data_IF_204765309196
#
_entry.id   IF_204765309196
#
_cell.length_a   1.000
_cell.length_b   1.000
_cell.length_c   1.000
_cell.angle_alpha   90.00
_cell.angle_beta   90.00
_cell.angle_gamma   90.00
#
_symmetry.space_group_name_H-M   'P 1'
#
loop_
_entity.id
_entity.type
_entity.pdbx_description
1 polymer ?
#
# COMPACT_ATOMS: atom_id res chain seq x y z
N UNK A 1 20.91 21.50 21.92
CA UNK A 1 21.77 20.40 21.38
C UNK A 1 21.46 20.93 20.21
N UNK A 2 22.79 20.92 19.50
CA UNK A 2 22.97 20.56 17.46
C UNK A 2 22.52 19.52 17.16
N UNK A 3 21.13 19.35 16.23
CA UNK A 3 20.92 18.56 15.23
C UNK A 3 21.42 18.63 13.81
N UNK A 4 21.78 17.96 12.90
CA UNK A 4 21.82 17.99 11.84
C UNK A 4 21.23 17.72 11.12
N UNK A 5 20.61 18.20 9.67
CA UNK A 5 19.80 17.96 8.45
C UNK A 5 20.08 16.25 8.51
N UNK A 6 19.16 15.76 8.23
CA UNK A 6 19.25 14.12 7.54
C UNK A 6 19.93 14.19 6.03
N UNK A 7 20.68 13.65 5.20
CA UNK A 7 21.07 13.60 4.29
C UNK A 7 20.20 13.18 2.99
N UNK A 8 18.76 12.32 3.90
CA UNK A 8 17.84 11.66 2.73
C UNK A 8 16.26 12.55 3.23
N UNK A 9 15.54 12.84 2.46
CA UNK A 9 14.52 12.52 2.26
C UNK A 9 14.06 14.34 2.50
N UNK A 10 15.15 15.10 3.31
CA UNK A 10 14.62 16.52 3.05
C UNK A 10 15.09 17.14 2.51
N UNK A 11 14.36 18.24 1.83
CA UNK A 11 15.02 19.36 0.63
C UNK A 11 16.09 20.14 1.05
N UNK A 12 16.12 21.11 0.22
CA UNK A 12 17.11 22.52 0.05
C UNK A 12 16.96 23.40 0.81
N UNK A 13 15.31 23.43 0.94
CA UNK A 13 14.46 24.37 1.50
C UNK A 13 14.87 24.73 3.30
N UNK A 14 15.98 23.49 4.00
CA UNK A 14 15.46 23.66 5.05
C UNK A 14 17.15 23.77 5.88
N UNK A 15 17.56 24.08 6.59
CA UNK A 15 18.95 24.68 7.42
C UNK A 15 19.58 23.64 7.49
N UNK A 16 20.67 23.78 7.18
CA UNK A 16 21.78 22.44 7.67
C UNK A 16 22.05 21.88 8.93
N UNK A 17 21.78 22.89 10.16
CA UNK A 17 21.77 22.59 11.51
C UNK A 17 20.89 23.30 11.88
N UNK A 18 19.88 22.71 13.30
CA UNK A 18 19.02 23.40 13.78
C UNK A 18 19.49 23.42 15.24
N UNK A 19 18.97 24.57 16.60
CA UNK A 19 19.20 23.88 17.97
C UNK A 19 17.84 23.34 18.26
N UNK A 20 18.56 22.02 18.85
CA UNK A 20 16.68 21.43 19.41
C UNK A 20 17.20 22.03 21.27
N UNK A 21 16.12 22.58 21.64
CA UNK A 21 16.26 22.48 22.65
C UNK A 21 14.90 21.61 23.41
N UNK A 22 15.45 20.31 23.76
CA UNK A 22 14.17 19.61 24.53
C UNK A 22 13.49 20.34 25.73
N UNK A 23 11.94 20.25 25.53
CA UNK A 23 11.19 20.84 26.04
C UNK A 23 10.31 19.87 26.96
N UNK A 24 9.86 19.76 28.29
CA UNK A 24 9.27 18.91 29.19
C UNK A 24 7.95 18.16 28.29
N UNK A 25 7.31 17.61 28.27
CA UNK A 25 5.57 17.17 28.01
C UNK A 25 5.46 18.02 28.76
N UNK A 26 3.72 18.51 28.31
CA UNK A 26 2.83 18.94 29.40
C UNK A 26 2.51 18.11 30.04
N UNK A 27 2.11 18.86 31.49
CA UNK A 27 1.44 17.55 32.20
C UNK A 27 2.75 17.23 33.48
N UNK A 28 3.92 17.80 32.71
CA UNK A 28 4.85 17.73 33.91
C UNK A 28 5.66 18.51 34.67
N UNK A 29 5.08 19.43 34.81
CA UNK A 29 5.59 20.72 35.31
C UNK A 29 6.70 20.84 36.35
N UNK A 30 5.84 20.21 37.21
CA UNK A 30 6.03 20.05 38.83
C UNK A 30 8.03 18.85 38.70
N UNK A 31 8.20 18.27 37.63
CA UNK A 31 9.30 17.41 37.61
C UNK A 31 10.17 18.21 36.65
N UNK A 32 11.93 18.14 36.81
CA UNK A 32 12.68 18.81 36.51
C UNK A 32 13.10 17.87 34.65
N UNK A 33 13.67 18.30 34.12
CA UNK A 33 13.54 17.86 32.58
C UNK A 33 14.16 16.03 33.19
N UNK A 34 15.41 16.36 33.78
CA UNK A 34 16.05 15.21 34.21
C UNK A 34 15.39 14.00 34.87
N UNK A 35 14.00 14.59 35.65
CA UNK A 35 14.01 13.85 36.35
C UNK A 35 12.46 12.87 35.57
N UNK A 36 11.94 13.92 34.41
CA UNK A 36 11.06 13.10 33.49
C UNK A 36 11.52 12.54 32.61
N UNK A 37 12.85 12.37 31.94
CA UNK A 37 13.56 10.99 31.36
C UNK A 37 13.47 10.27 32.38
N UNK A 38 14.23 10.38 33.42
CA UNK A 38 14.27 9.09 34.49
C UNK A 38 13.27 8.21 34.53
N UNK A 39 12.28 9.29 34.76
CA UNK A 39 10.67 8.36 34.82
C UNK A 39 10.19 7.54 33.76
N UNK A 40 10.24 8.18 32.80
CA UNK A 40 10.00 7.79 31.36
C UNK A 40 11.05 6.05 31.18
N UNK A 41 12.21 6.36 31.64
CA UNK A 41 13.47 5.47 30.83
C UNK A 41 12.71 4.09 31.78
N UNK A 42 12.70 4.52 33.31
CA UNK A 42 12.40 3.50 34.16
C UNK A 42 10.63 2.74 33.38
N UNK A 43 10.10 3.62 32.98
CA UNK A 43 8.52 3.16 33.03
C UNK A 43 8.88 2.16 31.54
N UNK A 44 9.63 2.32 30.77
CA UNK A 44 9.90 1.93 29.50
C UNK A 44 10.30 0.44 29.64
N UNK A 45 11.26 0.54 30.83
CA UNK A 45 12.25 -1.09 31.02
C UNK A 45 11.57 -1.62 31.70
N UNK A 46 10.67 -1.50 32.63
CA UNK A 46 9.36 -1.79 33.37
C UNK A 46 8.43 -2.79 32.51
N UNK A 47 8.07 -1.92 31.31
CA UNK A 47 6.72 -2.48 30.30
C UNK A 47 7.63 -3.83 29.31
N UNK A 48 8.73 -2.73 29.08
CA UNK A 48 9.57 -3.92 28.42
C UNK A 48 9.88 -5.78 28.77
N UNK A 49 10.05 -5.36 30.37
CA UNK A 49 10.21 -6.54 30.55
C UNK A 49 8.57 -7.36 31.18
N UNK A 50 7.59 -6.85 31.23
CA UNK A 50 6.22 -7.83 31.79
C UNK A 50 6.01 -7.54 30.08
N UNK A 51 6.34 -7.26 28.59
CA UNK A 51 5.84 -7.82 27.07
C UNK A 51 7.14 -9.52 27.59
N UNK A 52 8.29 -9.01 27.85
CA UNK A 52 9.11 -10.23 27.67
C UNK A 52 8.88 -10.90 28.55
N UNK A 53 8.44 -11.18 29.87
CA UNK A 53 7.38 -12.25 30.98
C UNK A 53 5.95 -12.71 29.92
N UNK A 54 5.02 -12.22 29.82
CA UNK A 54 4.25 -12.72 28.87
C UNK A 54 4.52 -13.25 27.70
N UNK A 55 5.27 -12.59 26.61
CA UNK A 55 6.20 -13.64 25.58
C UNK A 55 6.78 -14.89 26.06
N UNK A 56 7.43 -15.00 26.71
CA UNK A 56 7.73 -16.12 27.77
C UNK A 56 6.96 -17.15 27.99
N UNK A 57 5.59 -16.72 28.56
CA UNK A 57 4.45 -17.64 29.45
C UNK A 57 4.14 -17.89 27.84
N UNK A 58 3.73 -17.06 27.04
CA UNK A 58 3.04 -17.72 25.99
C UNK A 58 3.95 -18.59 24.62
N UNK A 59 5.38 -18.39 25.40
CA UNK A 59 6.42 -19.93 24.08
C UNK A 59 6.55 -19.02 23.02
N UNK A 60 6.41 -17.53 22.86
CA UNK A 60 6.64 -16.70 21.76
C UNK A 60 7.80 -15.93 21.76
N UNK A 61 9.46 -15.98 20.99
CA UNK A 61 10.38 -15.48 21.02
C UNK A 61 10.38 -14.16 19.74
N UNK A 62 10.77 -13.59 20.17
CA UNK A 62 11.12 -12.14 18.88
C UNK A 62 12.18 -12.94 18.06
N UNK A 63 11.71 -12.32 17.13
CA UNK A 63 13.36 -12.62 15.72
C UNK A 63 14.45 -11.86 16.23
N UNK A 64 15.61 -12.20 16.14
CA UNK A 64 16.99 -11.09 16.21
C UNK A 64 17.43 -10.69 14.59
N UNK A 65 18.05 -9.88 14.81
CA UNK A 65 18.34 -9.19 13.71
C UNK A 65 19.09 -10.12 12.84
N UNK A 66 19.76 -10.97 12.56
CA UNK A 66 20.31 -11.64 11.96
C UNK A 66 19.35 -12.86 11.68
N UNK A 67 18.48 -13.18 12.00
CA UNK A 67 16.83 -13.72 11.60
C UNK A 67 16.25 -12.63 10.63
N UNK A 68 15.97 -11.80 10.91
CA UNK A 68 15.32 -10.72 10.29
C UNK A 68 15.64 -10.42 9.07
N UNK A 69 17.05 -10.66 8.72
CA UNK A 69 18.00 -10.02 7.55
C UNK A 69 17.70 -11.00 7.01
N UNK A 70 17.74 -12.55 7.61
CA UNK A 70 17.77 -13.70 6.83
C UNK A 70 16.42 -13.84 6.11
N UNK A 71 15.21 -13.01 6.55
CA UNK A 71 14.29 -13.58 6.53
C UNK A 71 14.00 -12.95 4.76
N UNK A 72 13.45 -13.44 3.73
CA UNK A 72 12.95 -13.29 2.26
C UNK A 72 12.07 -12.40 2.45
N UNK A 73 11.88 -11.11 2.13
CA UNK A 73 10.69 -10.10 2.23
C UNK A 73 9.78 -10.34 1.81
N UNK A 74 9.53 -11.65 0.62
CA UNK A 74 9.08 -11.87 -0.30
C UNK A 74 8.10 -13.37 0.02
N UNK A 75 8.68 -13.87 0.96
CA UNK A 75 8.27 -15.17 1.80
C UNK A 75 7.00 -14.39 2.69
N UNK A 76 5.91 -15.07 2.24
CA UNK A 76 4.57 -15.27 3.46
C UNK A 76 4.43 -16.34 3.87
N UNK A 77 3.63 -16.22 4.85
CA UNK A 77 3.22 -17.65 5.54
C UNK A 77 2.26 -18.28 4.88
N UNK A 78 3.21 -20.05 4.58
CA UNK A 78 2.58 -20.72 3.47
C UNK A 78 1.24 -21.76 4.75
N UNK A 79 1.55 -21.15 5.78
CA UNK A 79 -0.12 -21.68 6.26
C UNK A 79 -0.99 -20.59 6.56
N UNK A 80 -1.96 -21.06 5.59
CA UNK A 80 -3.26 -20.65 5.43
C UNK A 80 -4.28 -20.90 6.38
N UNK A 81 -3.68 -20.30 7.76
CA UNK A 81 -4.64 -19.82 9.21
C UNK A 81 -5.92 -19.34 8.46
N UNK A 82 -6.90 -20.33 8.32
CA UNK A 82 -8.25 -20.01 7.85
C UNK A 82 -8.43 -19.98 6.61
N UNK A 83 -8.97 -20.67 5.64
CA UNK A 83 -9.32 -21.23 4.70
C UNK A 83 -10.79 -21.99 5.62
N UNK A 84 -10.81 -21.68 7.12
CA UNK A 84 -11.20 -22.37 7.82
C UNK A 84 -12.85 -21.54 7.76
N UNK A 85 -13.86 -21.54 7.50
CA UNK A 85 -14.88 -21.16 7.56
C UNK A 85 -15.66 -19.59 6.96
N UNK A 86 -14.74 -18.57 6.99
CA UNK A 86 -15.12 -17.14 6.40
C UNK A 86 -14.53 -16.28 5.26
N UNK A 87 -14.98 -15.63 4.27
CA UNK A 87 -14.62 -14.98 3.26
C UNK A 87 -13.79 -15.03 2.47
N UNK A 88 -14.11 -15.85 1.78
CA UNK A 88 -13.72 -15.76 -0.11
C UNK A 88 -13.66 -13.87 -0.13
N UNK A 89 -12.31 -14.04 0.10
CA UNK A 89 -11.40 -12.43 -0.19
C UNK A 89 -12.41 -11.72 -1.29
N UNK A 90 -13.17 -11.18 -1.50
CA UNK A 90 -14.22 -10.27 -2.96
C UNK A 90 -13.43 -9.36 -3.27
N UNK A 91 -12.89 -9.78 -4.54
CA UNK A 91 -12.17 -9.04 -5.39
C UNK A 91 -13.21 -8.59 -5.85
N UNK A 92 -14.01 -8.57 -6.38
CA UNK A 92 -15.30 -7.47 -6.45
C UNK A 92 -16.47 -7.76 -5.99
N UNK A 93 -16.89 -6.40 -5.23
CA UNK A 93 -18.28 -6.36 -4.66
C UNK A 93 -19.15 -5.52 -5.34
N UNK A 94 -20.24 -5.96 -5.86
CA UNK A 94 -21.44 -5.05 -6.17
C UNK A 94 -23.14 -6.13 -5.28
N UNK A 95 -23.75 -4.78 -5.73
CA UNK A 95 -25.49 -4.88 -5.19
C UNK A 95 -26.13 -6.00 -6.14
N UNK A 96 -25.85 -5.93 -7.29
CA UNK A 96 -26.07 -6.45 -8.00
C UNK A 96 -25.91 -7.97 -8.73
N UNK A 97 -25.82 -8.78 -8.65
CA UNK A 97 -25.34 -10.25 -9.05
C UNK A 97 -24.21 -10.17 -9.86
N UNK A 98 -25.60 -9.69 -11.25
CA UNK A 98 -25.10 -10.00 -13.09
C UNK A 98 -24.12 -8.93 -12.64
N UNK A 99 -23.53 -7.89 -12.14
CA UNK A 99 -22.43 -6.84 -12.32
C UNK A 99 -21.35 -7.44 -11.46
N UNK A 100 -21.38 -8.26 -10.50
CA UNK A 100 -20.13 -9.46 -10.15
C UNK A 100 -20.03 -10.34 -11.16
N UNK A 101 -20.91 -11.04 -11.90
CA UNK A 101 -20.79 -11.88 -12.72
C UNK A 101 -20.19 -11.25 -14.03
N UNK A 102 -20.49 -10.69 -14.44
CA UNK A 102 -19.64 -9.31 -15.45
C UNK A 102 -18.23 -9.19 -15.14
N UNK A 103 -18.20 -8.52 -14.00
CA UNK A 103 -16.64 -8.30 -13.81
C UNK A 103 -15.78 -9.33 -13.77
N UNK A 104 -16.53 -9.97 -13.02
CA UNK A 104 -15.48 -11.89 -13.12
C UNK A 104 -15.35 -12.05 -14.04
N UNK A 105 -16.01 -12.03 -15.41
CA UNK A 105 -15.96 -12.82 -16.53
C UNK A 105 -14.85 -11.34 -17.31
N UNK A 106 -14.84 -10.54 -17.60
CA UNK A 106 -14.08 -9.27 -18.01
C UNK A 106 -13.10 -9.32 -17.26
N UNK A 107 -12.54 -9.94 -16.14
CA UNK A 107 -11.07 -10.15 -15.65
C UNK A 107 -10.54 -11.10 -15.89
N UNK A 108 -11.35 -12.13 -16.60
CA UNK A 108 -10.56 -13.54 -16.44
C UNK A 108 -10.76 -13.53 -17.95
N UNK A 109 -11.24 -12.45 -18.54
CA UNK A 109 -10.83 -12.24 -19.93
C UNK A 109 -9.73 -11.45 -20.35
N UNK A 110 -9.52 -10.56 -19.74
CA UNK A 110 -8.15 -9.56 -19.63
C UNK A 110 -6.98 -9.96 -19.04
N UNK A 111 -6.85 -11.23 -18.40
CA UNK A 111 -6.07 -11.91 -18.20
C UNK A 111 -5.42 -12.87 -18.83
N UNK A 112 -6.73 -13.62 -19.52
CA UNK A 112 -6.14 -14.58 -20.49
C UNK A 112 -5.46 -14.02 -21.54
N UNK A 113 -5.93 -13.01 -22.56
CA UNK A 113 -5.48 -11.98 -23.50
C UNK A 113 -4.02 -11.46 -22.44
N UNK A 114 -4.20 -11.08 -21.38
CA UNK A 114 -2.71 -10.66 -20.95
C UNK A 114 -1.49 -11.56 -20.76
N UNK A 115 -1.74 -12.83 -20.55
CA UNK A 115 -0.88 -13.78 -20.50
C UNK A 115 -0.52 -14.10 -21.74
N UNK A 116 -1.08 -14.26 -22.60
CA UNK A 116 -1.40 -14.90 -23.70
C UNK A 116 -0.04 -13.88 -24.82
N UNK A 117 -0.27 -12.92 -24.59
CA UNK A 117 0.63 -12.12 -24.80
C UNK A 117 1.69 -11.83 -24.45
N UNK A 118 1.85 -11.50 -23.20
CA UNK A 118 2.96 -11.61 -22.52
C UNK A 118 3.81 -13.27 -22.65
N UNK A 119 3.77 -14.32 -23.18
CA UNK A 119 4.04 -15.32 -23.57
C UNK A 119 4.63 -15.13 -24.87
N UNK A 120 4.18 -14.44 -25.29
CA UNK A 120 4.73 -13.91 -27.03
C UNK A 120 5.66 -13.08 -26.75
N UNK A 121 5.32 -12.14 -25.89
CA UNK A 121 6.56 -10.80 -25.45
C UNK A 121 7.55 -11.41 -25.34
N UNK A 122 7.88 -12.48 -23.94
CA UNK A 122 8.92 -13.22 -23.66
C UNK A 122 9.67 -13.83 -24.26
N UNK A 123 9.05 -14.65 -25.37
CA UNK A 123 9.71 -15.19 -26.71
C UNK A 123 10.02 -14.02 -27.65
N UNK A 124 10.07 -12.93 -27.40
CA UNK A 124 11.15 -12.46 -28.42
C UNK A 124 10.15 -12.02 -29.48
N UNK A 125 8.81 -12.55 -29.57
CA UNK A 125 7.81 -11.77 -30.64
C UNK A 125 7.78 -10.78 -30.69
N UNK A 126 8.17 -9.83 -32.20
CA UNK A 126 7.96 -8.17 -32.06
C UNK A 126 6.33 -8.11 -32.24
N UNK A 127 6.16 -6.47 -31.97
CA UNK A 127 4.69 -6.06 -32.06
C UNK A 127 3.38 -6.85 -31.54
N UNK A 128 3.48 -7.10 -30.15
CA UNK A 128 3.27 -7.59 -29.17
C UNK A 128 2.41 -6.16 -28.75
N UNK A 129 0.74 -6.48 -29.06
CA UNK A 129 0.35 -5.35 -28.29
C UNK A 129 -0.61 -5.42 -27.14
N UNK A 130 -0.70 -5.27 -26.08
CA UNK A 130 -1.05 -5.80 -24.71
C UNK A 130 -2.44 -5.63 -24.90
N UNK A 131 -3.40 -5.86 -23.81
CA UNK A 131 -4.59 -5.76 -23.51
C UNK A 131 -4.55 -4.40 -22.50
N UNK A 132 -5.98 -3.09 -22.78
CA UNK A 132 -5.44 -2.43 -22.23
C UNK A 132 -5.68 -2.49 -20.32
N UNK A 133 -5.47 -1.29 -19.65
CA UNK A 133 -5.27 -1.83 -18.28
C UNK A 133 -3.84 -2.94 -17.73
N UNK A 134 -2.54 -2.61 -18.76
CA UNK A 134 -1.41 -3.09 -18.52
C UNK A 134 -0.57 -1.82 -18.23
N UNK A 135 -0.50 -1.68 -17.30
CA UNK A 135 -0.30 -0.18 -17.23
C UNK A 135 1.55 -0.33 -16.50
N UNK A 136 1.80 -1.21 -15.26
CA UNK A 136 3.43 -1.35 -15.09
C UNK A 136 4.00 -1.36 -16.56
N UNK A 137 4.01 -2.90 -17.31
CA UNK A 137 4.93 -3.23 -18.11
C UNK A 137 4.62 -1.79 -19.40
N UNK A 138 3.92 -1.18 -19.58
CA UNK A 138 3.52 0.16 -20.59
C UNK A 138 4.91 1.08 -19.62
N UNK A 139 4.61 1.37 -18.67
CA UNK A 139 5.85 2.56 -17.83
C UNK A 139 7.06 1.85 -17.72
N UNK A 140 7.57 0.50 -17.79
CA UNK A 140 9.01 0.21 -17.31
C UNK A 140 9.27 -0.32 -18.96
N UNK A 141 8.77 -0.50 -19.81
CA UNK A 141 8.97 -1.15 -20.83
C UNK A 141 8.41 -0.54 -22.44
N UNK A 142 8.99 -0.66 -23.47
CA UNK A 142 8.46 -0.65 -25.00
C UNK A 142 7.41 -1.16 -25.53
N UNK A 143 6.81 -1.28 -24.63
CA UNK A 143 5.66 -2.43 -24.81
C UNK A 143 4.31 -0.91 -25.70
N UNK A 144 3.53 -1.88 -26.83
CA UNK A 144 2.39 -0.98 -27.09
C UNK A 144 0.88 -1.58 -26.14
N UNK A 145 0.31 -0.74 -25.77
CA UNK A 145 -1.26 -1.29 -25.51
C UNK A 145 -2.33 -0.68 -26.38
N UNK A 146 -3.62 -1.59 -26.63
CA UNK A 146 -4.56 -1.16 -26.91
C UNK A 146 -5.27 0.41 -26.67
N UNK A 147 -5.96 0.87 -26.89
CA UNK A 147 -6.83 2.03 -26.66
C UNK A 147 -7.35 1.81 -25.38
N UNK A 148 -7.58 2.81 -24.96
CA UNK A 148 -9.03 2.57 -23.22
C UNK A 148 -10.50 2.24 -23.92
N UNK A 149 -10.35 1.15 -23.72
CA UNK A 149 -11.90 1.15 -23.46
C UNK A 149 -12.88 0.98 -22.26
N UNK A 150 -13.64 1.84 -22.15
CA UNK A 150 -14.27 2.07 -20.94
C UNK A 150 -15.14 0.91 -20.25
N UNK A 151 -15.07 -0.16 -21.04
CA UNK A 151 -15.83 -1.54 -20.63
C UNK A 151 -14.79 -2.49 -20.42
N UNK A 152 -13.62 -2.06 -20.80
CA UNK A 152 -12.50 -3.40 -20.47
C UNK A 152 -11.77 -3.43 -18.89
N UNK A 153 -11.50 -4.66 -18.83
CA UNK A 153 -11.31 -5.12 -16.79
C UNK A 153 -10.24 -4.60 -16.79
N UNK A 154 -10.57 -4.05 -15.38
CA UNK A 154 -9.53 -3.32 -14.62
C UNK A 154 -9.67 -1.43 -14.38
N UNK A 155 -10.95 -1.10 -15.60
CA UNK A 155 -11.22 0.20 -14.91
C UNK A 155 -12.60 0.19 -14.40
N UNK A 156 -12.94 0.75 -13.18
CA UNK A 156 -14.11 0.75 -12.32
C UNK A 156 -14.80 0.89 -13.18
N UNK A 157 -16.16 -0.21 -13.44
CA UNK A 157 -17.48 0.24 -14.46
C UNK A 157 -18.14 1.48 -14.10
N UNK A 158 -17.70 2.44 -12.92
CA UNK A 158 -18.35 3.69 -13.40
C UNK A 158 -16.90 5.20 -13.15
N UNK A 159 -15.86 4.53 -13.68
CA UNK A 159 -15.07 5.82 -14.29
C UNK A 159 -15.32 6.25 -15.70
N UNK A 160 -16.05 7.18 -14.98
CA UNK A 160 -16.43 8.42 -16.16
C UNK A 160 -14.77 9.35 -16.60
N UNK A 161 -14.42 8.99 -18.24
CA UNK A 161 -13.37 9.98 -18.12
C UNK A 161 -13.48 11.07 -17.84
N UNK A 162 -12.88 12.53 -16.96
CA UNK A 162 -12.82 13.84 -16.90
C UNK A 162 -12.74 14.08 -18.29
N UNK A 163 -13.77 14.28 -19.32
CA UNK A 163 -13.74 15.48 -20.00
C UNK A 163 -13.79 16.81 -19.66
N UNK A 164 -12.07 17.57 -19.84
CA UNK A 164 -12.04 18.35 -19.53
C UNK A 164 -13.04 19.75 -20.29
N UNK A 165 -14.03 19.35 -20.80
CA UNK A 165 -14.92 20.44 -21.59
C UNK A 165 -16.24 20.72 -20.93
N UNK A 166 -16.59 21.73 -20.03
CA UNK A 166 -17.43 21.88 -19.40
C UNK A 166 -18.58 22.36 -20.49
N UNK A 167 -19.79 21.29 -20.53
CA UNK A 167 -21.22 21.57 -20.96
C UNK A 167 -21.98 21.93 -19.97
N UNK A 168 -22.42 23.18 -20.18
CA UNK A 168 -23.38 23.40 -19.29
C UNK A 168 -24.73 22.78 -19.06
N UNK A 169 -25.29 21.88 -18.53
CA UNK A 169 -26.68 21.15 -18.24
C UNK A 169 -27.38 22.41 -18.21
N UNK A 170 -27.96 22.80 -19.35
CA UNK A 170 -29.59 24.19 -19.00
C UNK A 170 -30.21 22.96 -18.56
N UNK A 171 -31.16 23.70 -17.62
CA UNK A 171 -32.04 22.68 -16.90
C UNK A 171 -33.21 23.66 -17.31
N UNK A 172 -34.22 22.93 -18.59
CA UNK A 172 -35.74 23.26 -18.90
C UNK A 172 -36.75 23.40 -17.60
N UNK A 173 -36.96 24.63 -17.25
CA UNK A 173 -38.44 24.44 -16.03
C UNK A 173 -39.42 24.39 -17.30
N UNK A 174 -40.17 23.47 -17.59
CA UNK A 174 -41.43 23.42 -17.55
C UNK A 174 -42.63 23.91 -16.80
N UNK A 175 -43.28 24.91 -17.70
CA UNK A 175 -44.47 25.25 -16.30
C UNK A 175 -46.28 24.56 -17.01
#
# INVERSE_FOLDING_TARGET
MQVQRPDSYYGDDQPESFEFIPRRPPGYDDMSLEEVVAYFEKRLREEENEIHRQRKKKRRRFLGIKAVLATNPFDCAKDLRRKKGRQSVPRYAAFHPELLEQAVSRERAFQSAYVRVRKRWIAGKKRCVFPCGTLWLRRNSPVKCREGDPNEAGLAANYVPHSPTGARRSRRMSL
#
